data_IF_783211380836
#
_entry.id   IF_783211380836
#
_cell.length_a   1.000
_cell.length_b   1.000
_cell.length_c   1.000
_cell.angle_alpha   90.00
_cell.angle_beta   90.00
_cell.angle_gamma   90.00
#
_symmetry.space_group_name_H-M   'P 1'
#
loop_
_entity.id
_entity.type
_entity.pdbx_description
1 polymer ?
#
# COMPACT_ATOMS: atom_id res chain seq x y z
N UNK A 1 -2.02 -13.40 18.48
CA UNK A 1 -1.05 -12.49 17.54
C UNK A 1 -0.21 -13.46 16.23
N UNK A 2 -1.18 -13.54 15.21
CA UNK A 2 -1.13 -14.74 14.31
C UNK A 2 0.00 -13.73 13.31
N UNK A 3 0.11 -12.83 13.09
CA UNK A 3 0.57 -12.29 11.49
C UNK A 3 2.14 -11.84 12.07
N UNK A 4 2.90 -11.88 12.88
CA UNK A 4 4.06 -11.62 13.57
C UNK A 4 4.51 -10.49 12.85
N UNK A 5 5.53 -10.97 11.75
CA UNK A 5 6.29 -10.12 10.81
C UNK A 5 5.73 -9.61 9.40
N UNK A 6 4.63 -10.19 9.27
CA UNK A 6 3.91 -9.35 7.93
C UNK A 6 3.19 -8.49 7.99
N UNK A 7 3.07 -7.54 6.78
CA UNK A 7 2.38 -6.50 6.45
C UNK A 7 1.89 -6.78 4.95
N UNK A 8 0.40 -6.37 5.09
CA UNK A 8 -0.02 -6.16 4.00
C UNK A 8 -0.43 -5.22 3.26
N UNK A 9 -0.54 -5.18 2.14
CA UNK A 9 -0.78 -4.09 1.05
C UNK A 9 -1.91 -4.49 0.08
N UNK A 10 -3.29 -3.73 0.15
CA UNK A 10 -4.49 -3.60 -0.29
C UNK A 10 -4.87 -2.66 -1.33
N UNK A 11 -5.74 -3.21 -2.54
CA UNK A 11 -5.95 -2.27 -3.18
C UNK A 11 -7.21 -1.93 -2.95
N UNK A 12 -8.01 -0.37 -2.93
CA UNK A 12 -8.94 -0.03 -3.24
C UNK A 12 -9.14 0.34 -4.35
N UNK A 13 -9.67 -0.40 -5.08
CA UNK A 13 -10.74 -0.26 -5.93
C UNK A 13 -11.98 0.98 -6.10
N UNK A 14 -12.44 1.81 -6.73
CA UNK A 14 -13.53 2.98 -6.55
C UNK A 14 -14.96 1.78 -7.12
N UNK A 15 -15.81 2.30 -5.93
CA UNK A 15 -17.38 2.00 -6.46
C UNK A 15 -18.00 2.18 -7.81
N UNK A 16 -18.13 1.23 -8.95
CA UNK A 16 -18.65 1.45 -10.54
C UNK A 16 -20.00 2.34 -10.15
N UNK A 17 -19.75 2.96 -10.82
CA UNK A 17 -21.05 4.25 -11.12
C UNK A 17 -21.48 4.08 -12.39
N UNK A 18 -22.77 3.45 -12.33
CA UNK A 18 -23.71 3.42 -13.65
C UNK A 18 -23.29 4.91 -14.43
N UNK A 19 -23.70 5.11 -15.79
CA UNK A 19 -23.93 5.87 -16.46
C UNK A 19 -25.06 7.04 -16.12
N UNK A 20 -25.79 6.36 -15.44
CA UNK A 20 -26.58 7.44 -14.46
C UNK A 20 -26.69 8.37 -13.05
N UNK A 21 -25.12 7.96 -12.86
CA UNK A 21 -24.92 8.57 -11.47
C UNK A 21 -25.38 7.93 -10.37
N UNK A 22 -26.09 7.05 -9.82
CA UNK A 22 -26.18 6.36 -9.25
C UNK A 22 -25.62 5.00 -9.30
N UNK A 23 -24.63 4.53 -7.83
CA UNK A 23 -24.13 3.67 -7.79
C UNK A 23 -24.80 2.20 -8.06
N UNK A 24 -23.92 1.28 -8.79
CA UNK A 24 -24.35 0.33 -9.01
C UNK A 24 -24.72 -0.65 -7.78
N UNK A 25 -26.05 -0.61 -7.65
CA UNK A 25 -26.90 -1.55 -6.53
C UNK A 25 -26.99 -3.28 -7.75
N UNK A 26 -25.76 -3.75 -7.64
CA UNK A 26 -26.69 -5.38 -8.56
C UNK A 26 -27.20 -6.06 -7.50
N UNK A 27 -28.83 -5.69 -7.74
CA UNK A 27 -30.00 -6.55 -7.26
C UNK A 27 -29.74 -7.52 -7.47
N UNK A 28 -28.89 -8.69 -7.42
CA UNK A 28 -29.52 -9.96 -7.49
C UNK A 28 -30.07 -10.61 -6.13
N UNK A 29 -31.36 -10.78 -5.97
CA UNK A 29 -32.50 -11.47 -5.39
C UNK A 29 -31.31 -12.58 -4.69
N UNK A 30 -31.17 -13.14 -3.23
CA UNK A 30 -31.43 -14.34 -2.91
C UNK A 30 -29.39 -14.98 -3.19
N UNK A 31 -29.08 -14.47 -1.94
CA UNK A 31 -27.92 -14.67 -1.31
C UNK A 31 -27.42 -14.36 0.00
N UNK A 32 -26.84 -15.44 0.92
CA UNK A 32 -26.45 -14.47 2.50
C UNK A 32 -24.98 -14.70 2.22
N UNK A 33 -24.19 -13.82 1.35
CA UNK A 33 -23.07 -13.47 1.31
C UNK A 33 -22.57 -12.11 1.21
N UNK A 34 -22.23 -11.54 2.32
CA UNK A 34 -21.63 -10.29 2.00
C UNK A 34 -20.91 -9.62 0.76
N UNK A 35 -21.50 -9.41 0.07
CA UNK A 35 -21.30 -8.68 -1.46
C UNK A 35 -20.35 -7.36 -1.10
N UNK A 36 -18.96 -7.58 -1.16
CA UNK A 36 -18.22 -5.72 -0.78
C UNK A 36 -18.87 -4.88 -1.82
N UNK A 37 -19.50 -4.29 -1.25
CA UNK A 37 -19.77 -2.84 -1.52
C UNK A 37 -18.33 -2.72 -1.93
N UNK A 38 -18.74 -2.09 -3.05
CA UNK A 38 -17.28 -1.36 -4.26
C UNK A 38 -16.64 0.17 -2.94
N UNK A 39 -15.32 0.19 -3.52
CA UNK A 39 -15.00 1.61 -3.26
C UNK A 39 -14.68 1.93 -1.91
N UNK A 40 -14.18 2.50 -1.52
CA UNK A 40 -13.83 3.26 -0.12
C UNK A 40 -14.44 2.43 1.30
N UNK A 41 -15.87 3.16 1.22
CA UNK A 41 -16.87 2.70 2.45
C UNK A 41 -16.99 1.29 2.40
N UNK A 42 -17.43 0.80 1.57
CA UNK A 42 -17.31 -0.83 1.50
C UNK A 42 -15.96 -1.20 1.36
N UNK A 43 -14.78 -1.26 1.02
CA UNK A 43 -13.72 -1.13 1.62
C UNK A 43 -13.34 -1.11 3.30
N UNK A 44 -13.75 -0.28 4.10
CA UNK A 44 -13.74 0.47 5.60
C UNK A 44 -14.38 -0.72 5.65
N UNK A 45 -15.87 -0.82 5.69
CA UNK A 45 -16.52 -1.78 6.43
C UNK A 45 -16.22 -3.22 6.26
N UNK A 46 -15.33 -3.78 5.19
CA UNK A 46 -15.14 -5.15 4.67
C UNK A 46 -14.28 -5.61 5.73
N UNK A 47 -13.06 -4.72 6.00
CA UNK A 47 -11.87 -5.29 6.40
C UNK A 47 -11.84 -5.69 8.17
N UNK A 48 -12.99 -5.13 8.93
CA UNK A 48 -13.31 -5.23 10.35
C UNK A 48 -12.01 -4.76 10.93
N UNK A 49 -11.64 -4.71 12.44
CA UNK A 49 -11.12 -3.69 13.41
C UNK A 49 -9.82 -4.52 14.10
N UNK A 50 -9.99 -5.46 13.63
CA UNK A 50 -8.31 -6.30 13.79
C UNK A 50 -7.50 -6.29 13.44
N UNK A 51 -5.85 -6.30 14.09
CA UNK A 51 -4.78 -6.35 13.43
C UNK A 51 -4.30 -4.95 12.33
N UNK A 52 -5.40 -4.20 12.23
CA UNK A 52 -5.18 -2.42 11.19
C UNK A 52 -3.82 -1.95 10.84
N UNK A 53 -3.08 -2.18 11.94
CA UNK A 53 -1.58 -1.90 11.75
C UNK A 53 -0.78 -2.40 10.74
N UNK A 54 -0.95 -3.82 10.91
CA UNK A 54 0.08 -5.06 10.21
C UNK A 54 -0.52 -4.19 8.52
N UNK A 55 -1.18 -3.78 7.84
CA UNK A 55 -1.76 -3.35 6.85
C UNK A 55 -2.06 -2.10 6.42
N UNK A 56 -1.56 -1.94 4.98
CA UNK A 56 -1.67 0.11 4.50
C UNK A 56 -2.86 -0.41 3.18
N UNK A 57 -3.76 0.12 3.13
CA UNK A 57 -4.39 0.29 1.44
C UNK A 57 -4.06 1.52 0.88
N UNK A 58 -4.19 0.98 -1.00
CA UNK A 58 -3.76 2.18 -2.05
C UNK A 58 -4.98 2.26 -2.40
N UNK A 59 -5.20 3.54 -3.04
CA UNK A 59 -5.97 4.27 -3.78
C UNK A 59 -5.79 5.16 -4.88
N UNK A 60 -5.71 5.34 -6.03
CA UNK A 60 -6.71 4.26 -6.93
C UNK A 60 -5.44 3.57 -8.10
N UNK A 61 -6.24 2.93 -8.65
CA UNK A 61 -5.80 1.69 -9.83
C UNK A 61 -4.77 3.12 -10.97
N UNK A 62 -4.07 2.33 -11.09
CA UNK A 62 -3.06 2.97 -12.24
C UNK A 62 -2.96 2.40 -13.62
N UNK A 63 -2.73 3.91 -14.49
CA UNK A 63 -2.44 3.39 -15.83
C UNK A 63 -1.16 3.19 -16.37
N UNK A 64 -0.96 2.29 -16.83
CA UNK A 64 1.04 1.92 -16.84
C UNK A 64 0.82 2.06 -17.93
N UNK A 65 1.83 2.22 -18.17
CA UNK A 65 2.89 2.53 -19.91
C UNK A 65 2.83 0.97 -20.17
N UNK A 66 2.45 0.01 -19.93
CA UNK A 66 2.41 -1.40 -20.73
C UNK A 66 1.16 -1.55 -21.73
N UNK A 67 1.39 -2.44 -22.74
CA UNK A 67 0.74 -2.46 -23.62
C UNK A 67 -0.13 -3.74 -23.22
N UNK A 68 -1.22 -3.91 -24.30
CA UNK A 68 -1.84 -4.99 -23.91
C UNK A 68 -0.57 -5.64 -24.88
N UNK A 69 -0.94 -7.39 -24.57
CA UNK A 69 -0.44 -8.45 -26.00
C UNK A 69 -1.86 -9.36 -26.16
N UNK A 70 -1.63 -8.94 -27.43
CA UNK A 70 -3.03 -9.72 -28.37
C UNK A 70 -2.61 -10.50 -29.44
N UNK A 71 -2.97 -11.04 -29.98
CA UNK A 71 -2.47 -11.87 -31.28
C UNK A 71 -3.81 -11.57 -32.21
N UNK A 72 -3.91 -11.53 -33.89
CA UNK A 72 -5.15 -10.61 -34.66
C UNK A 72 -6.37 -12.17 -34.21
N UNK A 73 -6.23 -12.76 -34.10
CA UNK A 73 -7.16 -14.07 -33.56
C UNK A 73 -7.75 -13.87 -32.63
N UNK A 74 -7.37 -13.53 -31.63
CA UNK A 74 -7.51 -13.61 -29.92
C UNK A 74 -8.54 -12.10 -30.01
N UNK A 75 -8.62 -11.15 -30.94
CA UNK A 75 -9.40 -9.88 -30.99
C UNK A 75 -10.93 -10.03 -31.66
N UNK A 76 -11.95 -10.45 -30.96
CA UNK A 76 -13.24 -10.36 -30.96
C UNK A 76 -14.05 -8.98 -31.45
N UNK A 77 -14.62 -8.63 -32.62
CA UNK A 77 -15.04 -7.70 -33.03
C UNK A 77 -16.92 -7.81 -32.45
N UNK A 78 -17.40 -7.11 -31.79
CA UNK A 78 -19.08 -7.09 -31.95
C UNK A 78 -19.58 -6.02 -32.10
N UNK A 79 -19.97 -5.59 -33.40
CA UNK A 79 -20.96 -4.46 -33.91
C UNK A 79 -20.71 -3.97 -35.41
N UNK A 80 -21.15 -4.72 -36.17
CA UNK A 80 -21.97 -3.70 -36.90
C UNK A 80 -21.66 -3.45 -38.16
N UNK A 81 -21.32 -4.30 -39.67
CA UNK A 81 -20.82 -3.89 -40.70
C UNK A 81 -21.82 -3.10 -41.66
N UNK A 82 -22.21 -1.57 -41.33
CA UNK A 82 -22.78 -1.12 -41.76
C UNK A 82 -22.66 -0.86 -43.10
N UNK A 83 -23.51 -1.26 -43.95
CA UNK A 83 -24.23 -1.10 -45.28
C UNK A 83 -24.32 0.70 -45.05
N UNK A 84 -23.62 1.45 -45.84
CA UNK A 84 -23.92 2.65 -46.26
C UNK A 84 -24.62 2.72 -47.85
N UNK A 85 -25.71 1.90 -48.40
CA UNK A 85 -26.49 2.57 -49.20
C UNK A 85 -27.62 1.68 -49.48
N UNK A 86 -28.77 2.95 -50.41
CA UNK A 86 -29.58 2.39 -50.88
C UNK A 86 -30.62 1.34 -51.20
N UNK A 87 -31.15 0.85 -50.58
CA UNK A 87 -32.26 0.29 -50.92
C UNK A 87 -31.88 -0.99 -51.80
N UNK A 88 -33.05 -2.24 -50.95
CA UNK A 88 -33.20 -3.42 -51.83
C UNK A 88 -32.35 -4.92 -51.05
N UNK A 89 -32.98 -5.38 -50.51
CA UNK A 89 -32.52 -7.46 -50.40
C UNK A 89 -31.83 -7.40 -49.06
N UNK A 90 -32.05 -7.71 -48.03
CA UNK A 90 -31.25 -8.49 -46.89
C UNK A 90 -30.98 -9.93 -47.60
N UNK A 91 -29.90 -10.11 -48.01
CA UNK A 91 -28.92 -10.85 -48.66
C UNK A 91 -28.52 -11.63 -47.59
N UNK A 92 -28.52 -12.69 -47.12
CA UNK A 92 -28.22 -13.78 -45.94
C UNK A 92 -27.31 -14.23 -46.41
N UNK A 93 -25.74 -13.37 -46.87
CA UNK A 93 -24.60 -14.40 -47.16
C UNK A 93 -23.67 -13.30 -46.74
N UNK A 94 -23.23 -12.23 -45.74
CA UNK A 94 -21.90 -11.98 -45.36
C UNK A 94 -21.24 -12.56 -44.19
N UNK A 95 -19.66 -13.19 -44.62
CA UNK A 95 -18.95 -13.42 -43.85
C UNK A 95 -18.94 -12.80 -42.35
N UNK A 96 -19.29 -13.30 -41.17
CA UNK A 96 -19.12 -13.28 -39.92
C UNK A 96 -17.70 -12.53 -39.52
N UNK A 97 -17.38 -11.25 -39.55
CA UNK A 97 -15.88 -10.79 -39.77
C UNK A 97 -16.00 -10.81 -38.43
N UNK A 98 -15.91 -12.09 -37.74
CA UNK A 98 -15.70 -12.21 -36.00
C UNK A 98 -14.56 -12.00 -35.14
N UNK A 99 -13.61 -11.76 -35.83
CA UNK A 99 -12.20 -11.64 -35.31
C UNK A 99 -11.15 -10.71 -36.38
N UNK A 100 -10.15 -9.92 -35.73
CA UNK A 100 -9.59 -9.18 -36.39
C UNK A 100 -8.45 -9.49 -37.78
N UNK A 101 -8.34 -11.23 -38.02
CA UNK A 101 -7.87 -11.95 -38.77
C UNK A 101 -8.76 -11.61 -40.08
N UNK A 102 -9.78 -12.08 -39.85
CA UNK A 102 -11.44 -12.07 -41.23
C UNK A 102 -11.01 -10.57 -41.70
N UNK A 103 -10.95 -9.42 -40.53
CA UNK A 103 -10.96 -8.19 -41.15
C UNK A 103 -9.72 -7.87 -41.83
N UNK A 104 -8.13 -8.26 -41.75
CA UNK A 104 -6.84 -7.93 -42.82
C UNK A 104 -7.17 -8.33 -43.57
N UNK A 105 -8.02 -9.00 -43.92
CA UNK A 105 -8.13 -10.58 -45.24
C UNK A 105 -9.38 -9.21 -46.46
N UNK A 106 -10.50 -8.82 -45.60
CA UNK A 106 -11.46 -8.67 -46.23
C UNK A 106 -11.44 -6.76 -46.08
N UNK A 107 -11.05 -6.21 -45.55
CA UNK A 107 -10.98 -4.67 -45.35
C UNK A 107 -9.97 -4.59 -44.63
N UNK A 108 -8.43 -4.16 -45.04
CA UNK A 108 -7.40 -3.39 -45.00
C UNK A 108 -7.26 -2.44 -44.05
N UNK A 109 -8.52 -1.44 -44.54
CA UNK A 109 -8.32 -0.14 -44.22
C UNK A 109 -8.95 -0.43 -42.35
N UNK A 110 -9.70 -1.07 -42.55
CA UNK A 110 -10.31 -0.61 -41.18
C UNK A 110 -9.50 -1.50 -39.83
N UNK A 111 -9.28 -2.77 -40.48
CA UNK A 111 -7.77 -3.11 -40.04
C UNK A 111 -7.27 -2.42 -39.04
N UNK A 112 -6.28 -1.68 -40.17
CA UNK A 112 -5.17 -0.48 -39.53
C UNK A 112 -5.97 0.39 -38.72
N UNK A 113 -7.32 1.01 -38.59
CA UNK A 113 -7.94 1.73 -37.89
C UNK A 113 -7.90 1.14 -36.25
N UNK A 114 -8.48 -0.10 -36.28
CA UNK A 114 -8.64 -0.72 -35.09
C UNK A 114 -7.18 -0.96 -34.40
N UNK A 115 -6.23 -1.55 -35.60
CA UNK A 115 -4.85 -0.89 -34.83
C UNK A 115 -4.16 -0.19 -33.82
N UNK A 116 -4.04 0.96 -34.87
CA UNK A 116 -4.15 2.30 -34.21
C UNK A 116 -4.90 2.27 -33.03
N UNK A 117 -6.37 2.07 -32.99
CA UNK A 117 -6.72 2.32 -31.56
C UNK A 117 -6.71 1.07 -30.23
N UNK A 118 -6.14 0.52 -31.00
CA UNK A 118 -5.38 -0.71 -29.70
C UNK A 118 -4.23 -0.08 -29.49
N UNK A 119 -3.22 0.07 -29.83
CA UNK A 119 -2.33 0.82 -29.56
C UNK A 119 -2.42 1.99 -28.75
N UNK A 120 -3.60 2.93 -28.23
CA UNK A 120 -4.23 3.48 -27.51
C UNK A 120 -4.37 3.01 -25.99
N UNK A 121 -4.87 1.48 -26.04
CA UNK A 121 -5.25 1.31 -25.01
C UNK A 121 -3.88 1.08 -24.13
N UNK A 122 -4.09 0.74 -22.62
CA UNK A 122 -3.09 1.02 -21.44
C UNK A 122 -3.09 -0.18 -20.52
N UNK A 123 -2.71 -1.16 -20.06
CA UNK A 123 -3.08 -1.55 -19.13
C UNK A 123 -3.28 -0.94 -17.67
N UNK A 124 -4.10 -1.28 -17.22
CA UNK A 124 -4.96 -0.41 -15.83
C UNK A 124 -4.47 -1.53 -15.09
N UNK A 125 -3.56 -1.48 -13.63
CA UNK A 125 -3.17 -2.18 -12.75
C UNK A 125 -3.70 -1.91 -11.07
N UNK A 126 -3.80 -2.88 -10.41
CA UNK A 126 -4.22 -2.04 -8.80
C UNK A 126 -2.49 -1.97 -8.27
N UNK A 127 -2.48 -1.12 -7.43
CA UNK A 127 -1.10 -0.12 -7.08
C UNK A 127 -0.26 -1.27 -6.26
N UNK A 128 -0.49 -2.30 -5.47
CA UNK A 128 -0.20 -2.90 -4.74
C UNK A 128 1.23 -3.55 -5.05
N UNK A 129 1.32 -4.32 -6.67
CA UNK A 129 2.93 -4.60 -6.72
C UNK A 129 3.63 -3.37 -7.10
N UNK A 130 3.27 -2.41 -7.68
CA UNK A 130 4.30 -0.82 -7.60
C UNK A 130 4.82 -0.70 -6.81
N UNK A 131 3.55 -0.25 -5.20
CA UNK A 131 4.14 -0.12 -3.89
C UNK A 131 5.16 -1.06 -3.28
N UNK A 132 4.75 -1.99 -3.11
CA UNK A 132 5.50 -3.65 -2.69
C UNK A 132 7.67 -3.50 -3.27
N UNK A 133 7.15 -3.15 -4.47
CA UNK A 133 8.77 -2.61 -5.37
C UNK A 133 9.37 -1.18 -4.38
N UNK A 134 8.60 -0.22 -4.63
CA UNK A 134 8.68 1.01 -3.51
C UNK A 134 9.32 0.91 -2.46
N UNK A 135 8.30 -0.25 -1.59
CA UNK A 135 8.79 -0.04 -0.31
C UNK A 135 10.53 -1.01 -0.15
N UNK A 136 10.14 -1.81 -1.06
CA UNK A 136 11.96 -2.72 -1.21
C UNK A 136 13.22 -1.42 -1.34
N UNK A 137 12.46 -1.03 -2.76
CA UNK A 137 13.80 0.25 -2.82
C UNK A 137 13.99 1.50 -1.53
N UNK A 138 12.77 1.63 -1.19
CA UNK A 138 12.82 2.77 0.30
C UNK A 138 14.00 2.43 0.97
N UNK A 139 13.42 0.76 1.45
CA UNK A 139 14.03 0.33 2.53
C UNK A 139 15.60 0.36 2.40
N UNK A 140 15.78 -0.64 1.06
CA UNK A 140 17.50 -0.79 0.53
C UNK A 140 17.85 1.19 0.95
N UNK A 141 17.49 1.93 0.52
CA UNK A 141 18.28 2.90 -0.32
C UNK A 141 17.94 4.53 1.32
N UNK A 142 17.28 3.92 1.74
CA UNK A 142 17.00 4.86 3.20
C UNK A 142 16.72 4.42 4.46
N UNK A 143 16.52 3.26 4.30
CA UNK A 143 16.00 2.34 5.85
C UNK A 143 14.67 2.50 5.99
N UNK A 144 14.33 1.01 6.49
CA UNK A 144 12.46 1.10 6.93
C UNK A 144 11.94 1.82 7.38
N UNK A 145 12.60 2.44 8.38
CA UNK A 145 12.17 3.71 9.37
C UNK A 145 11.66 4.86 8.34
N UNK A 146 12.12 5.32 7.06
CA UNK A 146 11.96 6.33 5.97
C UNK A 146 10.39 5.86 5.68
N UNK A 147 9.52 7.13 5.68
CA UNK A 147 8.32 6.59 4.63
C UNK A 147 8.24 6.62 3.69
N UNK A 148 7.56 5.65 2.99
CA UNK A 148 7.58 5.09 1.32
C UNK A 148 6.62 6.20 0.74
N UNK A 149 6.56 7.13 1.25
CA UNK A 149 5.37 8.41 0.47
C UNK A 149 6.44 9.60 -0.39
N UNK A 150 5.90 10.31 -1.01
CA UNK A 150 7.04 11.44 -1.93
C UNK A 150 7.96 10.63 -2.84
N UNK A 151 7.34 9.60 -3.19
CA UNK A 151 8.16 8.61 -4.36
C UNK A 151 7.63 8.52 -5.49
N UNK A 152 7.95 8.29 -6.72
CA UNK A 152 7.49 8.13 -8.46
C UNK A 152 7.36 6.78 -7.84
N UNK A 153 6.27 6.30 -9.50
CA UNK A 153 6.68 5.02 -9.56
C UNK A 153 6.87 4.77 -11.00
N UNK A 154 7.44 3.84 -11.15
CA UNK A 154 7.64 3.48 -12.68
C UNK A 154 6.68 2.69 -13.50
N UNK A 155 7.07 3.00 -14.70
CA UNK A 155 5.89 2.61 -15.45
C UNK A 155 4.78 3.12 -15.58
N UNK A 156 4.22 3.89 -14.85
CA UNK A 156 3.04 4.33 -14.65
C UNK A 156 2.77 5.71 -15.03
N UNK A 157 1.75 6.06 -16.04
CA UNK A 157 1.54 7.12 -16.72
C UNK A 157 0.48 8.33 -15.97
N UNK A 158 -0.56 7.63 -15.09
CA UNK A 158 -1.07 8.18 -14.50
C UNK A 158 -1.99 6.98 -13.36
N UNK A 159 -2.37 7.75 -12.63
CA UNK A 159 -3.63 6.96 -11.38
C UNK A 159 -4.89 7.12 -12.52
N UNK A 160 -5.65 6.08 -12.16
CA UNK A 160 -7.14 6.02 -13.15
C UNK A 160 -8.03 7.50 -12.12
N UNK A 161 -7.62 7.90 -11.60
CA UNK A 161 -8.28 9.30 -11.17
C UNK A 161 -7.96 10.08 -10.54
N UNK A 162 -8.05 11.33 -10.34
CA UNK A 162 -7.30 12.47 -9.91
C UNK A 162 -8.17 12.45 -8.49
N UNK A 163 -7.11 12.74 -7.44
CA UNK A 163 -7.76 12.84 -6.33
C UNK A 163 -6.93 14.19 -5.96
N UNK A 164 -8.61 15.16 -5.46
CA UNK A 164 -8.07 16.26 -4.88
C UNK A 164 -7.67 15.98 -3.49
N UNK A 165 -7.58 17.60 -3.21
CA UNK A 165 -6.81 17.54 -1.31
C UNK A 165 -8.24 17.32 -0.38
N UNK A 166 -9.42 18.04 -0.75
CA UNK A 166 -10.82 17.37 -0.33
C UNK A 166 -10.94 16.34 -0.08
N UNK A 167 -10.63 15.29 -1.30
CA UNK A 167 -11.04 13.84 -1.07
C UNK A 167 -9.85 13.21 -0.73
N UNK A 168 -8.63 13.41 -0.26
CA UNK A 168 -8.25 13.11 -0.20
C UNK A 168 -7.57 13.14 1.44
N UNK A 169 -8.41 14.11 2.11
CA UNK A 169 -8.57 14.37 3.62
C UNK A 169 -9.43 13.30 3.95
N UNK A 170 -10.63 13.15 3.44
CA UNK A 170 -11.56 12.06 3.69
C UNK A 170 -10.56 10.40 3.74
N UNK A 171 -10.36 10.58 2.70
CA UNK A 171 -9.49 9.36 2.56
C UNK A 171 -8.12 8.88 3.64
N UNK A 172 -7.65 9.86 4.08
CA UNK A 172 -6.99 9.80 4.99
C UNK A 172 -7.26 9.28 6.39
N UNK A 173 -8.07 9.87 6.75
CA UNK A 173 -9.49 9.01 8.75
C UNK A 173 -10.54 9.31 8.28
N UNK A 174 -10.89 8.05 8.33
CA UNK A 174 -12.56 8.23 8.40
C UNK A 174 -13.01 8.81 9.57
N UNK A 175 -13.84 9.56 9.66
CA UNK A 175 -14.45 9.91 10.90
C UNK A 175 -15.06 8.97 11.93
N UNK A 176 -15.59 8.15 11.44
CA UNK A 176 -16.57 6.81 12.04
C UNK A 176 -15.73 5.43 12.38
N UNK A 177 -15.14 5.08 10.62
CA UNK A 177 -14.14 3.82 11.24
C UNK A 177 -12.66 3.80 11.52
N UNK A 178 -12.39 5.23 11.39
CA UNK A 178 -10.75 5.83 12.44
C UNK A 178 -9.73 5.15 10.77
N UNK A 179 -10.46 4.36 9.99
CA UNK A 179 -9.39 3.50 8.73
C UNK A 179 -8.89 5.03 7.44
N UNK A 180 -7.52 4.49 7.49
CA UNK A 180 -7.11 5.10 6.53
C UNK A 180 -6.52 4.65 5.08
N UNK A 181 -6.83 5.47 3.72
CA UNK A 181 -6.34 4.88 2.63
C UNK A 181 -5.34 5.60 2.45
N UNK A 182 -4.49 5.66 1.53
CA UNK A 182 -2.97 6.76 1.30
C UNK A 182 -3.58 6.67 -0.48
N UNK A 183 -3.57 7.90 -0.92
CA UNK A 183 -3.73 8.61 -1.76
C UNK A 183 -2.39 8.18 -3.12
N UNK A 184 -2.67 7.87 -4.07
CA UNK A 184 -1.54 7.66 -5.60
C UNK A 184 -1.54 9.20 -5.96
N UNK A 185 -1.36 10.33 -6.37
CA UNK A 185 -1.91 11.48 -6.68
C UNK A 185 -0.41 11.76 -8.68
N UNK A 186 -1.28 12.37 -9.15
CA UNK A 186 -0.33 13.05 -10.17
C UNK A 186 -0.01 14.64 -9.79
N UNK A 187 1.63 14.98 -9.99
CA UNK A 187 1.80 16.17 -9.53
C UNK A 187 2.38 17.26 -10.71
N UNK A 188 1.69 18.00 -11.36
CA UNK A 188 2.64 18.75 -12.38
C UNK A 188 4.14 18.93 -11.83
N UNK A 189 5.09 18.33 -12.80
CA UNK A 189 6.55 18.25 -12.69
C UNK A 189 7.24 17.46 -11.63
N UNK A 190 6.60 16.88 -10.90
CA UNK A 190 7.08 15.44 -10.16
C UNK A 190 6.45 14.12 -10.73
N UNK A 191 5.17 14.53 -11.79
CA UNK A 191 4.82 12.80 -12.07
C UNK A 191 3.91 11.98 -11.15
N UNK A 192 3.67 10.79 -10.90
CA UNK A 192 2.84 10.09 -10.03
C UNK A 192 3.37 9.73 -9.19
N UNK A 193 3.23 10.13 -7.96
CA UNK A 193 4.07 9.60 -6.44
C UNK A 193 2.74 9.03 -6.17
N UNK A 194 3.78 8.36 -4.49
CA UNK A 194 2.77 7.65 -3.82
C UNK A 194 2.94 8.82 -2.87
N UNK A 195 1.49 9.60 -2.04
CA UNK A 195 0.96 10.76 -1.27
C UNK A 195 0.37 10.30 0.26
N UNK A 196 0.85 9.02 0.78
CA UNK A 196 0.51 8.39 1.97
C UNK A 196 1.35 7.52 2.62
N UNK A 197 1.14 7.58 3.95
CA UNK A 197 2.04 6.97 4.39
C UNK A 197 1.24 5.90 6.13
N UNK A 198 -0.04 6.00 5.80
CA UNK A 198 -0.83 5.61 7.20
C UNK A 198 -0.75 4.03 6.44
N UNK A 199 -1.23 3.22 7.94
CA UNK A 199 -1.65 1.80 8.06
C UNK A 199 -3.07 1.98 7.98
N UNK A 200 -3.91 0.98 8.41
CA UNK A 200 -5.19 1.11 7.97
C UNK A 200 -5.20 1.36 9.50
N UNK A 201 -4.54 1.78 10.67
CA UNK A 201 -5.41 2.23 11.63
C UNK A 201 -5.36 4.11 12.22
N UNK A 202 -5.74 4.36 11.16
CA UNK A 202 -5.47 5.81 10.65
C UNK A 202 -5.56 6.54 12.16
N UNK A 203 -6.76 6.47 12.98
CA UNK A 203 -6.43 7.27 14.18
C UNK A 203 -5.92 6.78 15.56
N UNK A 204 -5.30 5.84 15.54
CA UNK A 204 -4.34 5.04 16.59
C UNK A 204 -3.37 5.87 16.47
N UNK A 205 -2.53 6.54 17.31
CA UNK A 205 -1.73 7.33 18.60
C UNK A 205 -0.07 6.60 17.94
N UNK A 206 -0.22 5.26 17.97
CA UNK A 206 0.96 4.36 18.11
C UNK A 206 1.42 4.18 16.81
N UNK A 207 0.83 3.36 15.82
CA UNK A 207 0.45 2.35 14.87
C UNK A 207 0.19 3.07 13.38
N UNK A 208 -0.16 4.85 13.44
CA UNK A 208 -0.63 5.47 12.38
C UNK A 208 0.22 4.96 10.75
N UNK A 209 1.53 4.88 11.37
CA UNK A 209 2.76 5.23 10.32
C UNK A 209 3.05 3.74 10.04
N UNK A 210 3.22 3.98 8.45
CA UNK A 210 3.62 2.55 8.01
C UNK A 210 5.08 2.02 8.59
N UNK A 211 6.22 3.69 8.56
CA UNK A 211 7.48 3.30 8.87
C UNK A 211 7.79 2.66 10.08
N UNK A 212 6.72 3.57 10.80
CA UNK A 212 6.87 2.72 12.07
C UNK A 212 6.54 1.67 12.71
N UNK A 213 5.53 0.99 11.94
CA UNK A 213 5.65 -0.68 12.63
C UNK A 213 6.05 -1.32 11.66
N UNK A 214 6.38 -0.89 10.35
CA UNK A 214 7.84 -1.89 9.75
C UNK A 214 9.08 -1.75 10.24
N UNK A 215 9.23 -0.91 11.07
CA UNK A 215 10.62 -0.79 11.83
C UNK A 215 10.35 -1.49 13.22
N UNK A 216 8.98 -1.54 13.45
CA UNK A 216 9.25 -2.68 14.68
C UNK A 216 8.99 -4.26 14.18
N UNK A 217 8.32 -4.14 13.11
CA UNK A 217 8.00 -5.63 12.57
C UNK A 217 10.26 -5.83 12.62
N UNK A 218 10.59 -5.22 11.93
CA UNK A 218 12.28 -5.37 11.26
C UNK A 218 12.74 -5.43 12.98
N UNK A 219 12.93 -5.01 13.96
CA UNK A 219 13.66 -4.78 15.18
C UNK A 219 12.79 -6.30 15.61
N UNK A 220 11.82 -6.08 15.98
CA UNK A 220 11.11 -7.88 16.44
C UNK A 220 12.27 -9.30 16.11
N UNK A 221 11.82 -9.12 14.44
CA UNK A 221 12.13 -10.79 13.75
C UNK A 221 13.68 -10.86 14.26
N UNK A 222 14.14 -9.28 13.76
CA UNK A 222 16.01 -9.31 14.14
C UNK A 222 16.05 -9.93 15.25
N UNK A 223 15.69 -9.35 16.34
CA UNK A 223 16.08 -9.82 17.60
C UNK A 223 15.68 -11.23 18.13
N UNK A 224 14.55 -11.32 17.19
CA UNK A 224 14.13 -13.12 17.52
C UNK A 224 14.89 -14.27 16.80
N UNK A 225 15.89 -13.59 15.78
CA UNK A 225 16.53 -14.39 15.44
C UNK A 225 17.83 -14.64 15.94
N UNK A 226 18.55 -13.31 16.36
CA UNK A 226 19.42 -12.87 17.05
C UNK A 226 19.55 -13.68 18.48
N UNK A 227 18.27 -13.81 19.14
CA UNK A 227 18.58 -14.32 20.14
C UNK A 227 18.18 -15.70 20.47
N UNK A 228 17.97 -16.60 19.01
CA UNK A 228 17.78 -17.93 18.97
C UNK A 228 18.49 -19.08 19.77
N UNK A 229 20.13 -18.83 19.66
CA UNK A 229 21.00 -19.52 20.28
C UNK A 229 20.83 -19.92 21.99
N UNK A 230 20.07 -19.01 22.45
CA UNK A 230 20.14 -18.74 23.65
C UNK A 230 18.76 -19.98 24.48
N UNK A 231 17.86 -20.62 23.25
CA UNK A 231 16.98 -21.73 23.69
C UNK A 231 17.97 -23.24 24.37
N UNK A 232 17.68 -23.04 25.58
CA UNK A 232 18.07 -24.51 25.77
C UNK A 232 19.51 -23.79 27.01
N UNK A 233 20.02 -22.75 26.28
CA UNK A 233 20.86 -22.37 27.92
C UNK A 233 20.59 -21.64 29.04
N UNK A 234 21.58 -21.87 29.89
CA UNK A 234 21.30 -21.74 31.55
C UNK A 234 20.85 -20.31 31.65
N UNK A 235 19.58 -20.38 32.58
CA UNK A 235 18.90 -18.97 32.49
C UNK A 235 19.78 -18.38 33.83
N UNK A 236 20.82 -17.94 33.71
CA UNK A 236 21.41 -16.99 34.84
C UNK A 236 22.42 -15.61 34.08
N UNK A 237 22.62 -14.78 35.08
CA UNK A 237 23.15 -13.71 34.67
C UNK A 237 23.83 -13.65 33.58
N UNK A 238 24.79 -14.28 33.31
CA UNK A 238 26.14 -14.56 32.34
C UNK A 238 25.41 -14.45 30.48
N UNK A 239 24.04 -15.64 30.77
CA UNK A 239 23.20 -14.84 29.59
C UNK A 239 23.03 -14.09 29.27
N UNK A 240 22.12 -13.68 30.35
CA UNK A 240 21.07 -12.30 30.30
C UNK A 240 22.07 -11.17 29.74
N UNK A 241 23.34 -11.18 30.43
CA UNK A 241 24.45 -9.89 29.89
C UNK A 241 24.43 -10.57 28.79
N UNK A 242 24.85 -11.24 27.99
CA UNK A 242 25.42 -11.56 26.49
C UNK A 242 23.93 -11.22 25.62
N UNK A 243 22.72 -11.24 25.81
CA UNK A 243 21.55 -11.16 25.59
C UNK A 243 21.08 -9.70 25.56
N UNK A 244 21.06 -9.00 26.61
CA UNK A 244 21.35 -7.56 27.07
C UNK A 244 22.21 -6.63 25.93
N UNK A 245 23.81 -7.68 25.70
CA UNK A 245 24.12 -6.90 24.81
C UNK A 245 24.45 -6.76 23.25
N UNK A 246 23.92 -7.94 23.15
CA UNK A 246 23.50 -7.95 21.60
C UNK A 246 22.40 -7.24 21.29
N UNK A 247 21.20 -7.37 22.29
CA UNK A 247 20.22 -6.07 21.43
C UNK A 247 20.64 -4.96 21.45
N UNK A 248 21.27 -4.42 22.66
CA UNK A 248 21.69 -3.03 23.21
C UNK A 248 22.83 -2.44 21.75
N UNK A 249 23.67 -3.37 21.30
CA UNK A 249 24.49 -3.07 20.39
C UNK A 249 23.66 -3.20 18.88
N UNK A 250 22.53 -4.06 18.91
CA UNK A 250 21.95 -3.64 17.45
C UNK A 250 20.97 -2.20 17.08
N UNK A 251 20.29 -2.19 18.40
CA UNK A 251 19.51 -1.06 18.52
C UNK A 251 20.36 0.33 18.47
N UNK A 252 21.84 0.23 19.09
CA UNK A 252 22.31 1.72 18.48
C UNK A 252 22.80 1.77 17.19
N UNK A 253 23.41 0.73 16.31
CA UNK A 253 23.79 0.68 14.95
C UNK A 253 22.23 1.12 14.50
N UNK A 254 21.43 1.18 14.71
CA UNK A 254 19.51 1.63 14.25
C UNK A 254 19.77 2.87 14.80
N UNK A 255 19.99 3.72 16.31
CA UNK A 255 20.09 4.96 16.42
C UNK A 255 20.71 5.37 16.08
N UNK A 256 22.65 5.13 15.30
CA UNK A 256 23.39 5.85 14.34
C UNK A 256 23.19 6.01 13.08
N UNK A 257 22.04 5.06 12.49
CA UNK A 257 21.75 5.23 11.60
C UNK A 257 20.21 6.55 11.46
N UNK A 258 20.03 6.92 12.56
CA UNK A 258 19.12 8.10 12.54
C UNK A 258 17.53 7.03 12.33
N UNK A 259 17.35 5.83 12.80
CA UNK A 259 15.73 4.90 13.16
C UNK A 259 15.25 5.21 14.19
N UNK A 260 15.76 5.37 15.03
CA UNK A 260 15.43 5.80 16.45
C UNK A 260 15.61 7.65 16.84
N UNK A 261 14.41 7.78 17.31
CA UNK A 261 14.47 9.18 17.67
C UNK A 261 14.94 9.30 19.52
N UNK A 262 16.17 10.83 19.71
CA UNK A 262 16.43 10.95 20.76
C UNK A 262 17.88 11.57 20.64
N UNK A 263 18.35 12.55 21.46
CA UNK A 263 20.00 12.47 21.54
C UNK A 263 20.71 11.74 22.03
N UNK A 264 20.51 11.04 22.53
CA UNK A 264 21.38 10.07 22.71
C UNK A 264 20.58 8.69 23.28
N UNK A 265 21.43 7.27 23.06
CA UNK A 265 20.98 6.32 23.06
C UNK A 265 19.82 5.65 24.15
N UNK A 266 19.96 6.16 25.09
CA UNK A 266 18.74 6.22 26.76
C UNK A 266 17.63 6.76 26.26
N UNK A 267 17.69 7.98 25.65
CA UNK A 267 16.49 8.27 25.32
C UNK A 267 15.80 7.61 24.17
N UNK A 268 16.38 7.09 23.42
CA UNK A 268 16.05 6.12 22.20
C UNK A 268 15.63 4.71 22.35
N UNK A 269 16.15 4.27 23.18
CA UNK A 269 15.98 2.84 23.47
C UNK A 269 15.94 2.49 24.84
N UNK A 270 15.88 1.22 25.64
CA UNK A 270 15.98 0.66 27.12
C UNK A 270 15.45 -0.63 26.54
N UNK A 271 16.53 -1.39 26.98
CA UNK A 271 16.45 -2.92 27.37
C UNK A 271 16.77 -3.22 29.04
N UNK A 272 15.93 -3.99 29.13
CA UNK A 272 15.61 -4.21 30.69
C UNK A 272 15.57 -6.21 30.71
N UNK A 273 16.82 -6.67 31.62
CA UNK A 273 16.72 -7.93 31.65
C UNK A 273 17.25 -8.04 33.02
N UNK A 274 16.17 -9.48 33.82
CA UNK A 274 17.06 -9.65 34.98
C UNK A 274 16.25 -9.39 35.89
N UNK A 275 16.57 -10.39 37.20
CA UNK A 275 15.60 -10.39 37.97
C UNK A 275 15.39 -9.50 39.41
N UNK A 276 14.36 -9.11 39.36
CA UNK A 276 13.63 -7.53 39.76
C UNK A 276 13.27 -6.66 38.74
N UNK A 277 14.06 -6.89 37.56
CA UNK A 277 14.01 -5.77 36.61
C UNK A 277 12.65 -6.39 35.71
N UNK A 278 12.90 -7.27 34.92
CA UNK A 278 12.09 -7.86 34.04
C UNK A 278 11.34 -9.22 33.92
N UNK A 279 11.82 -10.13 35.30
CA UNK A 279 11.91 -11.11 35.83
C UNK A 279 11.64 -11.42 37.32
N UNK A 280 10.70 -11.93 38.14
CA UNK A 280 10.62 -12.70 39.32
C UNK A 280 11.14 -14.19 39.39
N UNK A 281 11.51 -14.21 40.81
CA UNK A 281 11.87 -15.32 40.63
C UNK A 281 11.00 -16.84 40.43
N UNK A 282 9.80 -16.83 39.98
CA UNK A 282 9.07 -17.48 39.52
C UNK A 282 9.26 -17.71 38.23
N UNK A 283 9.23 -16.87 37.48
CA UNK A 283 9.52 -16.63 36.08
C UNK A 283 10.95 -17.57 35.62
N UNK A 284 12.01 -17.61 36.42
CA UNK A 284 12.75 -17.83 36.17
C UNK A 284 13.58 -19.69 37.12
N UNK A 285 12.27 -20.04 37.61
CA UNK A 285 12.22 -21.18 38.36
C UNK A 285 10.87 -22.32 37.04
N UNK A 286 10.18 -21.55 36.31
CA UNK A 286 9.48 -21.86 34.87
C UNK A 286 10.55 -21.75 34.16
N UNK A 287 11.72 -21.50 34.05
CA UNK A 287 12.36 -21.48 32.76
C UNK A 287 12.23 -20.23 31.41
N UNK A 288 11.38 -19.44 32.15
CA UNK A 288 11.17 -18.17 31.12
C UNK A 288 12.47 -16.78 31.28
N UNK A 289 12.72 -16.79 30.57
CA UNK A 289 14.01 -15.75 30.53
C UNK A 289 12.71 -14.43 29.63
N UNK A 290 12.58 -13.24 30.38
CA UNK A 290 11.71 -12.23 29.85
C UNK A 290 12.83 -10.71 29.44
N UNK A 291 12.31 -10.46 28.21
CA UNK A 291 13.57 -8.94 28.00
C UNK A 291 12.38 -7.90 27.26
N UNK A 292 12.54 -7.54 28.15
CA UNK A 292 11.81 -6.28 27.86
C UNK A 292 12.16 -4.82 27.49
N UNK A 293 12.03 -4.46 26.51
CA UNK A 293 12.68 -2.99 25.05
C UNK A 293 11.68 -2.28 24.98
N UNK A 294 11.67 -1.40 24.72
CA UNK A 294 11.29 0.18 24.41
C UNK A 294 12.11 0.40 23.92
N UNK A 295 11.44 1.24 22.87
CA UNK A 295 11.88 2.18 21.45
C UNK A 295 11.21 3.40 20.99
N UNK A 296 11.82 4.23 20.93
CA UNK A 296 11.50 5.75 20.11
C UNK A 296 11.61 6.15 18.80
N UNK A 297 10.40 5.09 18.32
CA UNK A 297 10.51 5.49 16.73
C UNK A 297 10.45 6.79 16.07
N UNK A 298 11.12 7.41 15.16
CA UNK A 298 10.93 8.51 14.15
C UNK A 298 9.57 8.64 13.29
N UNK A 299 8.76 9.96 13.83
CA UNK A 299 7.63 9.97 12.98
C UNK A 299 8.01 10.94 12.09
N UNK A 300 7.01 10.80 10.81
CA UNK A 300 7.35 11.54 9.58
C UNK A 300 6.43 12.55 9.83
N UNK A 301 6.79 13.92 9.17
CA UNK A 301 6.45 15.34 8.92
C UNK A 301 5.24 15.05 8.00
N UNK A 302 3.75 14.75 8.16
CA UNK A 302 2.67 14.89 7.23
C UNK A 302 2.68 16.30 6.75
N UNK A 303 2.90 17.55 7.94
CA UNK A 303 1.75 18.38 7.53
C UNK A 303 2.93 19.40 7.82
N UNK A 304 3.14 20.74 6.97
CA UNK A 304 4.03 21.68 7.14
C UNK A 304 2.90 22.52 6.96
N UNK A 305 3.22 23.69 8.30
CA UNK A 305 2.24 25.07 8.44
C UNK A 305 3.38 25.94 8.51
N UNK A 306 3.06 26.92 7.55
CA UNK A 306 3.90 28.06 7.23
C UNK A 306 2.80 29.27 7.37
N UNK A 307 3.56 30.07 8.80
CA UNK A 307 3.15 31.03 9.47
C UNK A 307 3.78 32.33 9.20
N UNK A 308 3.19 32.81 8.39
CA UNK A 308 3.55 34.72 7.63
C UNK A 308 3.31 35.25 8.73
N UNK A 309 4.12 36.06 9.01
CA UNK A 309 4.08 37.43 9.99
C UNK A 309 4.77 38.44 9.44
N UNK A 310 4.06 40.37 9.40
CA UNK A 310 4.74 41.08 8.98
C UNK A 310 5.22 41.71 10.56
N UNK A 311 7.02 41.37 10.37
CA UNK A 311 7.46 41.87 11.39
C UNK A 311 7.70 43.71 10.65
N UNK A 312 7.58 44.59 11.61
CA UNK A 312 8.08 46.14 11.61
C UNK A 312 9.13 46.43 11.61
N UNK A 313 9.17 47.45 11.15
CA UNK A 313 10.80 48.00 10.81
C UNK A 313 11.64 48.22 11.93
N UNK A 314 12.33 47.75 12.53
CA UNK A 314 13.02 47.81 13.70
C UNK A 314 13.61 49.46 13.62
N UNK A 315 13.46 50.25 14.21
CA UNK A 315 14.47 51.50 14.04
C UNK A 315 15.58 51.68 14.35
#
# INVERSE_FOLDING_TARGET
NKLKDRFAIFDVMKEKTDETGTGADETGTGATERTPKGGVDGFRQGIGTAYLKYGAAYSPYLQTSLNYYYTDDSVSINGGGGTTDTGGTTDTGGTTESNLTGIKTNNTDLYNKIKTELAKQRVVLPPSAAVAGVYARVDRDRGVWKAPANVSLASVLAPTEKITNEEQENLNVDPTAGKSINAIRSFTGKGTLIWGARTLAGNDNEWRYIPVRRLFNLIEESIQKATAFVVFESNNTITWLKVKSLIENYLEGLWRQGALAGSTPEQAFFVNIGLGKSMRAQDILEGRMIVEIGLAAVRPAEFIILKFSHKLQEA
#
